data_IF_770288723963
#
_entry.id   IF_770288723963
#
_cell.length_a   1.000
_cell.length_b   1.000
_cell.length_c   1.000
_cell.angle_alpha   90.00
_cell.angle_beta   90.00
_cell.angle_gamma   90.00
#
_symmetry.space_group_name_H-M   'P 1'
#
loop_
_entity.id
_entity.type
_entity.pdbx_description
1 polymer ?
#
# COMPACT_ATOMS: atom_id res chain seq x y z
N UNK A 1 15.55 8.30 -12.59
CA UNK A 1 15.88 7.15 -12.96
C UNK A 1 14.74 6.29 -12.26
N UNK A 2 14.12 5.27 -12.74
CA UNK A 2 12.92 4.45 -12.43
C UNK A 2 13.62 3.43 -12.50
N UNK A 3 13.71 2.51 -11.14
CA UNK A 3 13.48 1.34 -11.25
C UNK A 3 12.42 0.54 -11.34
N UNK A 4 12.20 -0.54 -12.36
CA UNK A 4 11.07 -0.79 -12.69
C UNK A 4 11.21 -2.50 -11.49
N UNK A 5 10.34 -2.69 -10.57
CA UNK A 5 10.39 -3.50 -9.67
C UNK A 5 9.25 -4.55 -9.87
N UNK A 6 9.17 -5.36 -11.46
CA UNK A 6 8.31 -6.11 -12.20
C UNK A 6 8.10 -7.25 -11.05
N UNK A 7 8.61 -7.85 -10.27
CA UNK A 7 8.16 -8.92 -9.32
C UNK A 7 7.27 -8.66 -8.52
N UNK A 8 7.70 -7.43 -8.14
CA UNK A 8 6.38 -7.03 -6.82
C UNK A 8 5.01 -6.57 -7.63
N UNK A 9 5.24 -5.87 -8.44
CA UNK A 9 4.01 -5.50 -9.45
C UNK A 9 3.38 -6.74 -9.95
N UNK A 10 3.92 -7.89 -10.21
CA UNK A 10 3.38 -9.34 -10.87
C UNK A 10 2.40 -9.73 -9.35
N UNK A 11 3.28 -9.75 -8.26
CA UNK A 11 2.68 -10.54 -6.99
C UNK A 11 1.47 -9.42 -6.35
N UNK A 12 1.51 -7.96 -6.55
CA UNK A 12 0.54 -7.62 -5.84
C UNK A 12 -0.45 -7.46 -6.99
N UNK A 13 -0.26 -7.63 -8.75
CA UNK A 13 -1.51 -7.84 -9.33
C UNK A 13 -2.01 -9.05 -8.89
N UNK A 14 -1.35 -9.91 -9.15
CA UNK A 14 -2.06 -11.44 -8.90
C UNK A 14 -2.71 -11.42 -7.31
N UNK A 15 -2.80 -10.70 -6.74
CA UNK A 15 -2.85 -10.23 -5.27
C UNK A 15 -4.54 -9.93 -4.88
N UNK A 16 -4.65 -8.60 -6.01
CA UNK A 16 -5.96 -8.18 -6.31
C UNK A 16 -7.11 -8.86 -5.87
N UNK A 17 -8.17 -7.84 -5.03
CA UNK A 17 -9.29 -8.88 -5.27
C UNK A 17 -9.49 -9.66 -4.63
N UNK A 18 -8.35 -10.09 -3.73
CA UNK A 18 -8.00 -11.51 -3.34
C UNK A 18 -9.27 -11.96 -1.83
N UNK A 19 -9.74 -10.86 -1.01
CA UNK A 19 -10.54 -10.17 0.18
C UNK A 19 -9.68 -9.98 1.34
N UNK A 20 -8.22 -10.10 0.62
CA UNK A 20 -7.27 -9.96 2.01
C UNK A 20 -7.08 -8.32 1.65
N UNK A 21 -6.04 -7.95 2.98
CA UNK A 21 -5.45 -6.57 2.95
C UNK A 21 -4.40 -7.02 2.29
N UNK A 22 -3.63 -6.50 1.53
CA UNK A 22 -2.32 -6.28 1.07
C UNK A 22 -1.30 -5.85 2.44
N UNK A 23 -0.43 -6.21 2.85
CA UNK A 23 0.55 -5.39 3.95
C UNK A 23 1.80 -5.36 3.40
N UNK A 24 2.46 -4.52 3.12
CA UNK A 24 3.94 -4.32 2.57
C UNK A 24 4.46 -3.79 3.44
N UNK A 25 5.37 -4.99 3.72
CA UNK A 25 6.44 -5.12 5.20
C UNK A 25 7.85 -4.56 4.00
N UNK A 26 9.26 -4.59 4.89
CA UNK A 26 10.53 -4.35 4.73
C UNK A 26 10.91 -3.23 5.42
N UNK A 27 12.38 -2.72 5.58
CA UNK A 27 13.25 -1.71 6.15
C UNK A 27 12.30 -0.80 5.37
N UNK A 28 13.06 0.40 6.22
CA UNK A 28 12.46 1.63 6.19
C UNK A 28 13.76 2.28 4.77
N UNK A 29 13.47 2.45 3.43
CA UNK A 29 13.95 3.35 2.40
C UNK A 29 14.14 2.05 1.54
N UNK A 30 13.37 0.45 1.86
CA UNK A 30 13.60 -0.42 0.63
C UNK A 30 12.54 -0.16 -0.22
N UNK A 31 11.92 1.39 -0.84
CA UNK A 31 10.84 1.87 -1.86
C UNK A 31 9.83 0.81 -1.43
N UNK A 32 9.39 0.87 -0.31
CA UNK A 32 7.76 -0.03 -0.38
C UNK A 32 6.67 1.44 -0.61
N UNK A 33 6.92 2.90 -0.28
CA UNK A 33 6.42 4.00 -0.34
C UNK A 33 6.29 4.12 -1.99
N UNK A 34 7.14 4.37 -2.55
CA UNK A 34 7.57 4.15 -3.97
C UNK A 34 6.50 3.49 -4.99
N UNK A 35 7.16 2.04 -4.70
CA UNK A 35 6.46 1.12 -5.20
C UNK A 35 4.38 0.96 -4.70
N UNK A 36 3.73 1.36 -3.67
CA UNK A 36 2.41 1.23 -4.02
C UNK A 36 1.93 2.45 -4.93
N UNK A 37 2.53 3.82 -4.30
CA UNK A 37 2.40 4.90 -4.69
C UNK A 37 2.47 5.86 -6.18
N UNK A 38 3.49 4.94 -6.44
CA UNK A 38 4.40 5.26 -8.29
C UNK A 38 3.77 4.12 -9.07
N UNK A 39 4.57 2.77 -9.03
CA UNK A 39 4.79 1.94 -10.13
C UNK A 39 3.65 1.25 -9.88
N UNK A 40 2.99 0.90 -8.60
CA UNK A 40 1.58 0.17 -8.66
C UNK A 40 0.19 0.92 -8.87
N UNK A 41 0.53 2.34 -8.52
CA UNK A 41 -0.83 3.03 -8.81
C UNK A 41 -0.51 2.98 -10.77
N UNK A 42 0.43 3.08 -10.93
CA UNK A 42 0.64 3.77 -12.80
C UNK A 42 0.37 1.90 -13.48
N UNK A 43 0.72 0.94 -12.61
CA UNK A 43 0.16 -0.04 -13.15
C UNK A 43 -1.69 -0.32 -13.16
N UNK A 44 -2.17 -0.10 -12.21
CA UNK A 44 -3.41 -0.41 -12.47
C UNK A 44 -3.85 0.85 -13.37
N UNK A 45 -3.78 1.76 -13.68
CA UNK A 45 -4.05 3.07 -14.53
C UNK A 45 -3.91 2.35 -15.96
N UNK A 46 -2.28 1.50 -16.46
CA UNK A 46 -2.38 1.23 -17.23
C UNK A 46 -3.36 -0.06 -17.41
N UNK A 47 -3.85 -1.03 -16.32
CA UNK A 47 -4.56 -1.80 -16.85
C UNK A 47 -6.20 -1.58 -17.14
N UNK A 48 -6.22 -0.16 -17.27
CA UNK A 48 -7.21 0.72 -17.54
C UNK A 48 -8.49 0.94 -15.93
N UNK A 49 -7.90 0.91 -14.91
CA UNK A 49 -8.42 1.52 -13.48
C UNK A 49 -8.16 2.89 -13.83
N UNK A 50 -9.75 3.24 -13.29
CA UNK A 50 -9.82 4.90 -13.00
C UNK A 50 -9.16 5.97 -11.98
N UNK A 51 -8.79 7.09 -12.93
CA UNK A 51 -7.81 7.06 -11.62
C UNK A 51 -8.70 7.74 -10.31
N UNK A 52 -10.11 8.44 -10.08
CA UNK A 52 -10.76 8.30 -8.81
C UNK A 52 -11.04 6.84 -8.41
N UNK A 53 -11.03 5.77 -9.41
CA UNK A 53 -10.71 4.65 -8.38
C UNK A 53 -9.98 4.08 -7.47
N UNK A 54 -8.51 5.13 -7.03
CA UNK A 54 -7.39 4.62 -6.63
C UNK A 54 -7.20 5.87 -5.45
N UNK A 55 -7.20 5.82 -4.01
CA UNK A 55 -7.26 6.22 -3.24
C UNK A 55 -6.29 6.09 -2.72
N UNK A 56 -5.51 7.26 -2.85
CA UNK A 56 -4.51 7.46 -1.90
C UNK A 56 -4.24 8.31 -0.87
N UNK A 57 -3.89 7.46 0.55
CA UNK A 57 -3.43 8.51 1.90
C UNK A 57 -2.16 8.12 2.15
N UNK A 58 -1.31 9.27 2.03
CA UNK A 58 0.15 9.19 2.46
C UNK A 58 0.14 10.27 3.71
N UNK A 59 0.44 8.98 4.82
CA UNK A 59 0.12 9.06 5.80
C UNK A 59 1.63 10.28 6.29
N UNK A 60 2.76 9.78 5.91
CA UNK A 60 3.76 10.76 5.80
C UNK A 60 4.11 12.21 5.43
N UNK A 61 2.91 12.82 4.85
CA UNK A 61 2.53 14.38 4.48
C UNK A 61 1.49 15.19 5.37
N UNK A 62 2.31 15.93 6.06
CA UNK A 62 1.50 16.96 6.90
C UNK A 62 0.62 17.59 6.63
N UNK A 63 0.07 17.58 5.50
CA UNK A 63 -1.15 17.89 4.30
C UNK A 63 -2.74 16.58 4.79
N UNK A 64 -2.17 15.42 5.30
CA UNK A 64 -2.92 14.58 5.59
C UNK A 64 -2.74 14.33 7.30
N UNK A 65 -2.62 15.22 7.57
CA UNK A 65 -2.84 15.20 9.24
C UNK A 65 -4.21 14.96 9.81
N UNK A 66 -5.36 15.26 8.94
CA UNK A 66 -6.64 14.63 9.73
C UNK A 66 -6.76 13.08 9.42
N UNK A 67 -6.53 12.60 8.67
CA UNK A 67 -6.23 10.90 7.94
C UNK A 67 -5.84 10.10 9.54
N UNK A 68 -4.85 11.05 10.47
CA UNK A 68 -4.55 10.43 11.82
C UNK A 68 -5.87 9.72 12.70
N UNK A 69 -7.11 10.39 12.44
CA UNK A 69 -8.19 10.83 13.11
C UNK A 69 -8.74 9.21 12.30
N UNK A 70 -9.25 8.12 12.58
CA UNK A 70 -10.27 7.07 12.29
C UNK A 70 -11.59 7.01 11.77
N UNK A 71 -12.18 7.80 12.20
CA UNK A 71 -13.50 8.34 12.15
C UNK A 71 -13.14 9.40 10.44
N UNK A 72 -12.62 10.13 10.57
CA UNK A 72 -12.38 11.26 9.29
C UNK A 72 -11.58 9.73 8.33
N UNK A 73 -10.98 9.12 8.60
CA UNK A 73 -10.36 8.46 7.62
C UNK A 73 -11.70 7.36 6.71
N UNK A 74 -12.61 7.01 7.48
CA UNK A 74 -13.69 6.14 7.27
C UNK A 74 -14.56 7.09 6.59
N UNK A 75 -15.11 8.53 7.40
CA UNK A 75 -15.80 8.55 6.24
C UNK A 75 -15.54 9.14 4.85
N UNK A 76 -14.42 9.69 4.71
CA UNK A 76 -13.84 9.75 3.50
C UNK A 76 -13.84 8.83 2.44
N UNK A 77 -13.20 7.77 3.01
CA UNK A 77 -13.32 6.59 2.18
C UNK A 77 -14.66 6.16 1.61
N UNK A 78 -15.81 6.25 2.33
CA UNK A 78 -17.04 6.00 2.32
C UNK A 78 -17.50 7.42 0.78
N UNK A 79 -17.32 8.72 1.17
CA UNK A 79 -17.58 9.85 0.29
C UNK A 79 -17.17 9.45 -1.39
N UNK A 80 -15.61 9.09 -1.35
CA UNK A 80 -15.24 8.59 -2.40
C UNK A 80 -15.45 7.26 -2.85
N UNK A 81 -16.19 6.27 -2.21
CA UNK A 81 -16.65 4.91 -3.10
C UNK A 81 -18.45 5.97 -3.82
N UNK A 82 -18.73 6.31 -4.87
CA UNK A 82 -19.66 6.73 -4.99
C UNK A 82 -20.14 5.82 -5.66
N UNK A 83 -19.92 4.30 -6.76
CA UNK A 83 -20.43 3.20 -7.18
C UNK A 83 -19.41 1.71 -6.68
N UNK A 84 -20.55 0.75 -7.42
CA UNK A 84 -20.26 -0.08 -7.39
C UNK A 84 -18.72 -1.11 -7.89
N UNK A 85 -18.08 -0.19 -8.52
CA UNK A 85 -16.90 -0.80 -9.15
C UNK A 85 -16.02 -1.08 -7.67
N UNK A 86 -14.84 -1.29 -7.75
CA UNK A 86 -13.53 -1.92 -7.27
C UNK A 86 -13.09 -0.58 -7.07
N UNK A 87 -12.53 -0.06 -5.65
CA UNK A 87 -11.97 0.78 -5.09
C UNK A 87 -10.39 0.11 -4.33
N UNK A 88 -9.15 1.01 -5.35
CA UNK A 88 -7.86 0.12 -4.53
C UNK A 88 -7.49 1.59 -3.80
N UNK A 89 -7.22 1.12 -2.36
CA UNK A 89 -7.11 2.15 -1.10
C UNK A 89 -5.99 1.80 -0.91
N UNK A 90 -5.14 2.57 -1.19
CA UNK A 90 -3.32 2.58 -0.58
C UNK A 90 -3.48 3.52 0.47
N UNK A 91 -3.33 3.33 1.49
CA UNK A 91 -2.53 3.92 2.70
C UNK A 91 -1.31 3.58 3.11
N UNK A 92 -0.28 4.36 2.77
CA UNK A 92 1.17 4.66 3.37
C UNK A 92 1.60 4.92 5.03
N UNK A 93 2.09 4.64 5.43
CA UNK A 93 2.45 4.16 6.67
C UNK A 93 1.40 4.43 7.76
N UNK A 94 0.74 3.09 7.43
CA UNK A 94 -0.53 3.18 8.49
C UNK A 94 -0.76 3.19 9.93
N UNK A 95 0.39 2.67 10.57
CA UNK A 95 0.75 3.10 11.84
C UNK A 95 0.39 4.71 12.37
N UNK A 96 0.71 5.41 11.48
CA UNK A 96 0.60 6.55 12.08
C UNK A 96 -1.20 6.98 12.14
N UNK A 97 -2.21 5.92 11.40
CA UNK A 97 -3.23 6.35 12.16
C UNK A 97 -3.51 5.88 13.19
N UNK A 98 -4.35 6.56 14.32
CA UNK A 98 -5.01 5.98 15.56
C UNK A 98 -5.58 4.64 15.32
N UNK A 99 -5.39 3.91 16.41
CA UNK A 99 -6.34 2.54 16.00
C UNK A 99 -6.84 1.83 14.63
N UNK A 100 -5.21 1.82 14.03
CA UNK A 100 -5.51 1.45 12.54
C UNK A 100 -5.15 -0.04 12.38
N UNK A 101 -5.28 -0.69 13.27
CA UNK A 101 -5.97 -2.09 13.32
C UNK A 101 -6.78 -2.40 13.33
N UNK A 102 -8.50 -1.47 13.76
CA UNK A 102 -9.40 -1.30 13.88
C UNK A 102 -9.93 -1.10 12.79
N UNK A 103 -9.41 0.26 12.04
CA UNK A 103 -9.32 0.57 10.77
C UNK A 103 -9.34 0.00 9.65
N UNK A 104 -8.15 -1.33 9.65
CA UNK A 104 -8.05 -2.34 8.92
C UNK A 104 -9.41 -3.48 8.45
N UNK A 105 -9.49 -3.78 10.11
CA UNK A 105 -10.60 -4.66 10.27
C UNK A 105 -12.01 -3.72 9.41
N UNK A 106 -12.31 -3.12 9.45
CA UNK A 106 -13.38 -2.05 9.39
C UNK A 106 -13.29 -2.53 7.59
N UNK A 107 -12.17 -1.93 7.05
CA UNK A 107 -11.87 -1.90 5.34
C UNK A 107 -12.05 -3.42 4.86
N UNK A 108 -11.46 -3.99 5.56
CA UNK A 108 -10.98 -5.43 5.48
C UNK A 108 -13.02 -6.38 5.19
N UNK A 109 -13.98 -5.89 5.63
CA UNK A 109 -15.45 -6.16 5.23
C UNK A 109 -15.86 -5.15 4.31
N UNK A 110 -15.77 -4.15 4.05
CA UNK A 110 -16.13 -3.40 3.14
C UNK A 110 -16.05 -3.25 2.30
N UNK A 111 -17.47 -3.94 1.00
CA UNK A 111 -17.73 -3.84 -0.19
C UNK A 111 -16.85 -3.15 -1.01
N UNK A 112 -16.32 -3.56 -2.04
CA UNK A 112 -15.74 -2.77 -3.23
C UNK A 112 -14.21 -2.73 -3.01
N UNK A 113 -14.03 -2.90 -1.34
CA UNK A 113 -12.41 -2.00 -0.92
C UNK A 113 -11.48 -3.01 -1.29
N UNK A 114 -10.66 -2.67 -1.74
CA UNK A 114 -8.99 -3.64 -2.05
C UNK A 114 -8.23 -2.65 -1.43
N UNK A 115 -7.70 -2.99 -0.70
CA UNK A 115 -6.67 -2.24 0.44
C UNK A 115 -5.19 -2.83 0.37
N UNK A 116 -4.37 -1.67 0.22
CA UNK A 116 -3.16 -2.16 0.44
C UNK A 116 -1.98 -1.15 1.28
N UNK A 117 -1.72 -1.67 2.21
CA UNK A 117 -0.97 -0.70 3.08
C UNK A 117 0.17 -0.66 3.42
N UNK A 118 1.32 0.05 3.74
CA UNK A 118 2.40 -0.09 4.05
C UNK A 118 2.78 0.45 5.43
N UNK A 119 3.92 -0.29 5.80
CA UNK A 119 4.35 0.33 7.23
C UNK A 119 5.75 -0.30 7.52
N UNK A 120 6.68 0.49 8.49
CA UNK A 120 8.17 0.34 8.62
C UNK A 120 8.27 0.55 10.52
N UNK A 121 8.07 0.73 11.05
CA UNK A 121 8.28 0.64 12.89
C UNK A 121 8.09 -0.54 13.46
N UNK A 122 8.06 -0.49 15.05
CA UNK A 122 8.50 -1.61 15.34
C UNK A 122 6.23 -1.83 15.46
N UNK A 123 5.86 -1.00 15.73
CA UNK A 123 4.55 -1.26 16.03
C UNK A 123 3.73 -1.95 14.84
N UNK A 124 4.23 -1.63 13.69
CA UNK A 124 2.92 -2.14 12.46
C UNK A 124 4.16 -3.55 12.43
N UNK A 125 5.11 -4.00 12.94
CA UNK A 125 5.94 -5.33 12.51
C UNK A 125 5.68 -6.29 14.10
N UNK A 126 4.45 -5.63 14.93
CA UNK A 126 4.36 -6.02 16.18
C UNK A 126 3.93 -7.63 15.43
N UNK A 127 4.01 -8.68 16.27
CA UNK A 127 3.16 -10.03 17.01
C UNK A 127 1.59 -9.90 16.49
N UNK A 128 1.37 -8.72 17.08
CA UNK A 128 -0.05 -8.60 17.33
C UNK A 128 -0.77 -7.97 16.46
N UNK A 129 -0.22 -7.44 15.11
CA UNK A 129 -0.71 -7.20 14.20
C UNK A 129 -0.80 -8.20 13.13
N UNK A 130 0.18 -8.96 12.92
CA UNK A 130 0.43 -10.51 12.45
C UNK A 130 -0.33 -11.03 12.73
N UNK A 131 -0.81 -11.17 14.11
CA UNK A 131 -1.43 -12.37 14.71
C UNK A 131 -2.95 -11.75 14.54
N UNK A 132 -3.15 -10.68 14.75
CA UNK A 132 -4.82 -9.88 14.38
C UNK A 132 -4.87 -10.21 13.12
N UNK A 133 -4.55 -9.98 11.88
CA UNK A 133 -4.74 -10.21 10.30
C UNK A 133 -4.14 -11.66 10.09
N UNK A 134 -3.83 -12.30 10.75
CA UNK A 134 -3.70 -13.89 10.66
C UNK A 134 -4.67 -14.12 9.91
N UNK A 135 -4.93 -14.78 8.54
CA UNK A 135 -6.15 -15.09 7.68
C UNK A 135 -6.32 -14.07 6.88
N UNK A 136 -6.38 -12.64 7.10
CA UNK A 136 -7.09 -11.30 6.64
C UNK A 136 -5.91 -10.70 5.96
N UNK A 137 -4.73 -11.13 5.89
CA UNK A 137 -3.67 -10.31 5.60
C UNK A 137 -2.94 -10.97 4.78
N UNK A 138 -2.32 -10.62 3.52
CA UNK A 138 -1.50 -10.81 2.63
C UNK A 138 -0.39 -10.09 2.39
N UNK A 139 0.97 -10.85 3.51
CA UNK A 139 2.41 -10.68 3.24
C UNK A 139 2.89 -10.26 2.11
N UNK A 140 3.53 -8.99 1.74
CA UNK A 140 4.51 -8.77 1.05
C UNK A 140 5.72 -7.93 1.58
N UNK A 141 6.48 -8.76 1.53
CA UNK A 141 8.12 -8.23 2.00
C UNK A 141 8.67 -7.83 0.81
N UNK A 142 9.28 -6.37 1.36
CA UNK A 142 9.98 -5.63 0.08
C UNK A 142 10.99 -5.81 0.21
N UNK A 143 12.48 -6.00 -0.08
CA UNK A 143 13.90 -5.88 0.07
C UNK A 143 14.28 -4.54 -0.33
N UNK A 144 15.22 -4.25 0.13
CA UNK A 144 16.31 -3.13 -0.45
C UNK A 144 16.45 -3.62 -2.18
N UNK A 145 16.89 -2.81 -3.05
CA UNK A 145 17.48 -2.36 -4.61
C UNK A 145 18.15 -4.22 -4.41
N UNK A 146 18.05 -5.42 -5.32
CA UNK A 146 19.41 -6.10 -5.42
C UNK A 146 20.01 -5.97 -6.41
N UNK A 147 21.47 -6.14 -6.19
CA UNK A 147 22.46 -5.79 -7.26
C UNK A 147 21.98 -5.85 -9.04
N UNK A 148 21.28 -6.61 -9.10
CA UNK A 148 20.69 -6.88 -10.58
C UNK A 148 19.83 -5.30 -10.46
N UNK A 149 18.87 -5.37 -9.91
CA UNK A 149 17.84 -4.05 -10.15
C UNK A 149 18.82 -2.62 -10.14
N UNK A 150 19.75 -2.78 -8.83
CA UNK A 150 20.99 -1.70 -9.15
C UNK A 150 21.39 -1.47 -10.21
N UNK A 151 21.69 -2.37 -11.06
CA UNK A 151 22.88 -2.49 -12.21
C UNK A 151 21.82 -1.91 -13.29
N UNK A 152 20.40 -1.84 -13.10
CA UNK A 152 19.64 -1.98 -15.13
C UNK A 152 19.82 -0.59 -14.55
N UNK A 153 19.75 0.40 -13.61
CA UNK A 153 19.53 2.17 -13.52
C UNK A 153 20.98 3.01 -13.43
N UNK A 154 22.22 1.88 -12.78
CA UNK A 154 23.55 2.50 -12.76
C UNK A 154 24.38 2.31 -14.38
N UNK A 155 23.57 3.87 -14.67
CA UNK A 155 24.68 4.41 -15.44
C UNK A 155 26.07 5.25 -15.10
N UNK A 156 27.30 4.00 -15.04
CA UNK A 156 28.19 3.83 -14.49
C UNK A 156 29.31 4.44 -15.31
N UNK A 157 29.78 5.25 -15.96
CA UNK A 157 31.03 6.11 -16.63
C UNK A 157 31.91 5.28 -15.82
N UNK A 158 32.61 4.64 -16.21
CA UNK A 158 33.95 3.44 -15.58
C UNK A 158 35.24 4.79 -15.63
N UNK A 159 35.61 5.31 -14.59
CA UNK A 159 36.40 5.73 -14.39
C UNK A 159 37.22 4.69 -14.19
#
# INVERSE_FOLDING_TARGET
MIVNRYRYIEQLSRSKNNGLIKIITGLRRSGKSFLLKKLFRQHLLDEGVREDHILVIDMENRKNREFKNPDYLLDWVEKMMIDDETYYIIIDEVQEVEDFVEILSSLSVTEGADVYVTGSNSRFLSSDVVTEFRGRGDEIHVWPLSFKEFMTVYDGSKE
#
